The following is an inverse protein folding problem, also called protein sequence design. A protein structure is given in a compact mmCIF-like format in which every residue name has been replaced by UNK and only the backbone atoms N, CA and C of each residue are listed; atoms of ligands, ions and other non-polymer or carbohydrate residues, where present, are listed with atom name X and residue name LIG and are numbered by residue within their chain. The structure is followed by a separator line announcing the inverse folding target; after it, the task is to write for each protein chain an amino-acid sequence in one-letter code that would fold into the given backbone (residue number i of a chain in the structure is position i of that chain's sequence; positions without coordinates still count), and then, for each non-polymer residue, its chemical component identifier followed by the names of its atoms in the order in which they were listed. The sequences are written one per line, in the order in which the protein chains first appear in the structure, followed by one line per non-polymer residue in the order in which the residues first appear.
data_IF_172875885290
#
_entry.id   IF_172875885290
#
_cell.length_a   1.000
_cell.length_b   1.000
_cell.length_c   1.000
_cell.angle_alpha   90.00
_cell.angle_beta   90.00
_cell.angle_gamma   90.00
#
_symmetry.space_group_name_H-M   'P 1'
#
loop_
_entity.id
_entity.type
_entity.pdbx_description
1 polymer ?
#
# COMPACT_ATOMS: atom_id res chain seq x y z
N UNK A 1 15.81 -2.29 -22.36
CA UNK A 1 16.09 -1.23 -21.39
C UNK A 1 15.63 -1.25 -20.58
N UNK A 2 14.10 -2.04 -19.61
CA UNK A 2 14.16 -2.77 -18.69
C UNK A 2 14.79 -3.70 -17.65
N UNK A 3 15.46 -4.42 -19.13
CA UNK A 3 16.20 -5.61 -17.88
C UNK A 3 17.29 -4.89 -17.75
N UNK A 4 18.20 -4.26 -18.25
CA UNK A 4 19.34 -3.39 -17.68
C UNK A 4 18.82 -2.61 -16.66
N UNK A 5 17.82 -1.44 -16.41
CA UNK A 5 17.30 -1.21 -15.21
C UNK A 5 17.14 -2.18 -14.35
N UNK A 6 16.58 -3.51 -14.42
CA UNK A 6 16.40 -4.05 -13.30
C UNK A 6 17.73 -5.00 -12.45
N UNK A 7 18.46 -5.28 -13.62
CA UNK A 7 20.17 -5.30 -13.31
C UNK A 7 20.85 -4.34 -12.70
N UNK A 8 20.37 -2.76 -13.45
CA UNK A 8 20.82 -1.93 -11.85
C UNK A 8 20.74 -1.57 -10.72
N UNK A 9 19.24 -1.91 -10.38
CA UNK A 9 18.80 -2.47 -8.84
C UNK A 9 19.56 -2.57 -7.85
N UNK A 10 20.19 -3.87 -8.28
CA UNK A 10 21.05 -4.36 -7.41
C UNK A 10 22.88 -3.89 -7.36
N UNK A 11 23.09 -2.98 -7.78
CA UNK A 11 24.31 -1.84 -8.55
C UNK A 11 24.26 -0.37 -7.55
N UNK A 12 25.46 0.09 -7.72
CA UNK A 12 25.81 1.38 -7.43
C UNK A 12 24.72 2.59 -7.58
N UNK A 13 23.65 2.15 -9.06
CA UNK A 13 22.75 3.06 -9.81
C UNK A 13 21.60 2.76 -9.29
N UNK A 14 21.32 2.07 -8.29
CA UNK A 14 20.27 1.68 -7.99
C UNK A 14 19.00 2.75 -7.76
N UNK A 15 19.05 4.01 -7.49
CA UNK A 15 18.28 5.12 -7.34
C UNK A 15 17.82 5.80 -8.67
N UNK A 16 18.94 5.89 -9.64
CA UNK A 16 18.38 6.25 -10.83
C UNK A 16 17.54 5.30 -11.55
N UNK A 17 17.77 3.87 -11.87
CA UNK A 17 17.44 2.88 -12.27
C UNK A 17 15.72 2.65 -11.71
N UNK A 18 15.74 3.02 -10.28
CA UNK A 18 14.03 2.31 -9.94
C UNK A 18 13.69 3.80 -10.71
N UNK A 19 14.14 5.20 -10.05
CA UNK A 19 13.34 6.71 -10.68
C UNK A 19 12.78 6.26 -12.05
N UNK A 20 13.75 5.48 -13.00
CA UNK A 20 13.48 5.36 -14.37
C UNK A 20 12.10 4.22 -14.20
N UNK A 21 12.38 2.96 -13.36
CA UNK A 21 11.41 1.89 -13.65
C UNK A 21 10.02 2.85 -12.93
N UNK A 22 9.77 3.42 -12.23
CA UNK A 22 8.84 4.55 -11.33
C UNK A 22 8.32 5.24 -12.36
N UNK A 23 8.75 6.19 -13.52
CA UNK A 23 8.31 6.60 -14.60
C UNK A 23 7.86 5.86 -15.66
N UNK A 24 8.47 4.64 -16.02
CA UNK A 24 7.69 3.76 -16.94
C UNK A 24 6.57 2.52 -16.30
N UNK A 25 6.27 2.74 -14.72
CA UNK A 25 5.50 2.10 -14.37
C UNK A 25 4.09 2.65 -14.34
N UNK A 26 4.28 4.09 -14.92
CA UNK A 26 3.11 4.68 -14.81
C UNK A 26 2.13 4.03 -16.12
N UNK A 27 2.66 3.58 -17.19
CA UNK A 27 1.97 2.91 -18.21
C UNK A 27 1.66 1.49 -17.96
N UNK A 28 1.10 1.22 -18.13
CA UNK A 28 0.07 -0.31 -17.83
C UNK A 28 0.69 -1.41 -18.57
N UNK A 29 1.11 -1.00 -20.03
CA UNK A 29 2.09 -2.05 -20.68
C UNK A 29 3.33 -2.46 -20.17
N UNK A 30 3.81 -1.06 -19.83
CA UNK A 30 5.70 -1.29 -19.29
C UNK A 30 5.46 -2.08 -17.47
N UNK A 31 4.07 -1.28 -17.17
CA UNK A 31 4.16 -2.40 -15.73
C UNK A 31 4.36 -4.04 -15.76
N UNK A 32 3.48 -4.53 -17.09
CA UNK A 32 3.54 -5.95 -16.83
C UNK A 32 4.49 -6.61 -17.24
N UNK A 33 5.89 -5.48 -18.26
CA UNK A 33 7.49 -6.04 -18.54
C UNK A 33 8.05 -5.57 -17.86
N UNK A 34 7.92 -4.78 -16.53
CA UNK A 34 8.35 -4.40 -15.20
C UNK A 34 8.40 -5.77 -14.50
N UNK A 35 7.60 -6.30 -13.89
CA UNK A 35 7.26 -7.71 -13.11
C UNK A 35 7.52 -8.63 -13.81
N UNK A 36 7.26 -9.19 -15.26
CA UNK A 36 7.76 -10.32 -15.98
C UNK A 36 9.46 -10.25 -15.93
N UNK A 37 10.28 -8.91 -15.66
CA UNK A 37 11.67 -9.08 -15.49
C UNK A 37 12.12 -9.21 -13.60
N UNK A 38 11.14 -9.79 -13.10
CA UNK A 38 11.64 -9.91 -11.78
C UNK A 38 12.08 -8.54 -11.06
N UNK A 39 11.73 -7.41 -11.41
CA UNK A 39 11.36 -6.16 -10.91
C UNK A 39 11.67 -6.15 -9.27
N UNK A 40 9.91 -6.73 -9.07
CA UNK A 40 9.22 -6.79 -7.89
C UNK A 40 10.41 -7.31 -6.50
N UNK A 41 10.97 -8.11 -6.83
CA UNK A 41 11.73 -8.65 -5.49
C UNK A 41 12.92 -7.27 -5.00
N UNK A 42 13.47 -7.10 -6.45
CA UNK A 42 14.60 -6.00 -5.80
C UNK A 42 14.04 -4.59 -5.28
N UNK A 43 12.79 -4.26 -5.79
CA UNK A 43 12.39 -3.63 -5.30
C UNK A 43 11.46 -3.35 -3.95
N UNK A 44 11.03 -4.60 -3.26
CA UNK A 44 10.45 -4.89 -2.29
C UNK A 44 11.89 -4.71 -0.99
N UNK A 45 13.31 -5.67 -1.50
CA UNK A 45 14.18 -5.76 -0.62
C UNK A 45 15.15 -3.72 -0.59
N UNK A 46 14.70 -3.34 -1.54
CA UNK A 46 14.84 -1.61 -1.11
C UNK A 46 13.88 -0.77 -0.35
N UNK A 47 12.97 -1.41 0.60
CA UNK A 47 12.14 -1.11 1.51
C UNK A 47 12.94 -0.51 2.77
N UNK A 48 13.73 -1.51 3.20
CA UNK A 48 14.69 -1.29 4.09
C UNK A 48 16.06 -0.15 3.78
N UNK A 49 16.31 0.16 2.83
CA UNK A 49 16.79 0.89 2.19
C UNK A 49 16.86 2.59 2.47
N UNK A 50 18.70 3.04 1.83
CA UNK A 50 17.84 4.63 1.87
C UNK A 50 17.26 4.91 0.42
N UNK A 51 16.99 3.95 -0.39
CA UNK A 51 16.05 4.19 -0.99
C UNK A 51 14.71 4.05 -1.43
N UNK A 52 14.41 3.94 0.09
CA UNK A 52 12.76 3.59 0.33
C UNK A 52 11.45 4.24 -0.47
N UNK A 53 11.69 5.66 -0.24
CA UNK A 53 10.99 6.66 -1.12
C UNK A 53 10.48 6.20 -2.23
N UNK A 54 11.71 6.14 -3.40
CA UNK A 54 11.68 5.87 -4.40
C UNK A 54 11.08 4.46 -4.83
N UNK A 55 11.05 3.28 -3.81
CA UNK A 55 10.77 1.98 -4.26
C UNK A 55 9.44 1.75 -3.77
N UNK A 56 8.81 2.44 -2.58
CA UNK A 56 7.59 2.37 -2.42
C UNK A 56 6.67 3.53 -3.91
N UNK A 57 6.80 4.04 -3.98
CA UNK A 57 6.54 4.90 -5.12
C UNK A 57 6.21 4.14 -6.41
N UNK A 58 7.44 3.05 -6.58
CA UNK A 58 7.79 2.03 -7.67
C UNK A 58 6.89 0.96 -7.77
N UNK A 59 6.63 0.41 -6.34
CA UNK A 59 5.47 -0.30 -5.85
C UNK A 59 4.23 -0.44 -6.02
N UNK A 60 3.97 1.13 -5.97
CA UNK A 60 2.41 1.75 -5.44
C UNK A 60 1.95 1.70 -7.27
N UNK A 61 2.81 2.25 -8.10
CA UNK A 61 2.19 2.01 -9.41
C UNK A 61 2.36 0.35 -10.13
N UNK A 62 3.57 -0.31 -9.45
CA UNK A 62 2.99 -1.98 -9.57
C UNK A 62 1.58 -2.66 -9.08
N UNK A 63 1.46 -2.44 -8.06
CA UNK A 63 0.05 -2.69 -7.59
C UNK A 63 -1.38 -2.44 -8.27
N UNK A 64 -1.30 -2.23 -9.41
CA UNK A 64 -1.90 -1.75 -10.18
C UNK A 64 -2.25 -3.05 -11.29
N UNK A 65 -1.21 -3.70 -11.41
CA UNK A 65 -0.95 -4.85 -11.85
C UNK A 65 -1.49 -5.89 -11.21
N UNK A 66 -2.17 -7.32 -10.78
CA UNK A 66 -2.95 -7.99 -10.12
C UNK A 66 -1.58 -8.61 -10.05
N UNK A 67 -0.89 -9.31 -11.04
CA UNK A 67 0.23 -10.17 -10.64
C UNK A 67 1.29 -10.00 -10.10
N UNK A 68 1.10 -8.53 -10.45
CA UNK A 68 2.76 -8.06 -9.14
C UNK A 68 2.05 -7.59 -7.47
N UNK A 69 0.74 -7.61 -6.72
CA UNK A 69 0.14 -7.62 -5.58
C UNK A 69 0.83 -9.07 -4.95
N UNK A 70 0.38 -10.16 -5.31
CA UNK A 70 1.18 -11.94 -5.52
C UNK A 70 2.92 -11.39 -5.14
N UNK A 71 3.19 -10.96 -5.97
CA UNK A 71 5.04 -10.67 -5.84
C UNK A 71 5.30 -9.89 -4.93
N UNK A 72 4.63 -8.86 -4.70
CA UNK A 72 4.60 -7.52 -3.36
C UNK A 72 4.51 -8.05 -2.09
N UNK A 73 3.52 -9.13 -2.04
CA UNK A 73 3.49 -9.80 -0.69
C UNK A 73 4.61 -10.70 -0.31
N UNK A 74 5.34 -10.71 -0.09
CA UNK A 74 6.70 -11.28 0.44
C UNK A 74 6.84 -11.16 2.33
N UNK A 75 7.58 -12.22 2.94
CA UNK A 75 8.05 -12.08 4.23
C UNK A 75 8.31 -10.24 4.48
N UNK A 76 8.11 -9.69 5.51
CA UNK A 76 8.62 -8.54 5.93
C UNK A 76 8.22 -7.41 5.13
N UNK A 77 7.19 -6.85 3.88
CA UNK A 77 6.69 -5.75 3.19
C UNK A 77 5.95 -5.59 4.30
N UNK A 78 4.73 -6.05 4.83
CA UNK A 78 3.64 -5.46 5.52
C UNK A 78 4.37 -4.18 6.84
N UNK A 79 5.41 -5.28 7.75
CA UNK A 79 6.03 -4.73 9.09
C UNK A 79 6.76 -3.29 8.01
N UNK A 80 7.27 -3.62 6.87
CA UNK A 80 8.37 -2.56 6.25
C UNK A 80 7.15 -1.14 5.98
N UNK A 81 5.73 -1.36 5.27
CA UNK A 81 5.16 -0.61 5.02
C UNK A 81 4.10 -0.39 6.41
N UNK A 82 3.93 -0.51 7.25
CA UNK A 82 3.35 -0.24 8.42
C UNK A 82 4.94 0.92 9.47
N UNK A 83 6.08 0.71 9.25
CA UNK A 83 7.06 1.58 9.81
C UNK A 83 7.19 2.58 9.03
N UNK A 84 6.59 2.63 7.72
CA UNK A 84 6.91 3.83 6.90
C UNK A 84 5.61 4.82 6.87
N UNK A 85 4.55 4.25 7.38
CA UNK A 85 3.10 5.12 7.56
C UNK A 85 2.88 5.61 9.38
N UNK A 86 3.77 4.40 9.86
CA UNK A 86 4.08 5.69 11.28
C UNK A 86 5.34 6.70 11.33
N UNK A 87 6.20 6.15 11.04
CA UNK A 87 7.34 8.15 10.46
C UNK A 87 6.73 8.59 9.30
N UNK A 88 5.55 9.17 9.10
CA UNK A 88 4.74 9.66 7.48
C UNK A 88 5.80 9.71 6.83
N UNK A 89 6.94 8.90 6.45
CA UNK A 89 7.48 8.75 5.45
C UNK A 89 6.94 7.94 4.47
N UNK A 90 6.39 8.78 2.89
CA UNK A 90 5.71 8.26 2.12
C UNK A 90 4.75 7.88 2.18
N UNK A 91 3.76 8.42 3.01
CA UNK A 91 2.48 7.91 3.60
C UNK A 91 1.38 7.64 2.87
N UNK A 92 1.28 8.12 1.72
CA UNK A 92 -0.05 8.05 0.69
C UNK A 92 0.36 6.26 0.03
N UNK A 93 1.65 6.35 -0.72
CA UNK A 93 2.17 5.11 -1.38
C UNK A 93 2.37 3.73 -0.74
N UNK A 94 2.66 3.84 0.66
CA UNK A 94 3.15 2.75 1.49
C UNK A 94 1.51 2.53 1.78
N UNK A 95 0.32 3.46 2.26
CA UNK A 95 -1.09 3.22 2.29
C UNK A 95 -2.01 2.14 1.43
N UNK A 96 -1.26 3.00 -0.24
CA UNK A 96 -2.09 2.46 -1.37
C UNK A 96 -1.66 0.98 -1.32
N UNK A 97 -0.32 1.05 -1.50
CA UNK A 97 0.18 -0.41 -1.28
C UNK A 97 -0.54 -1.43 -0.35
N UNK A 98 -0.25 -1.09 0.70
CA UNK A 98 -0.91 -1.90 2.19
C UNK A 98 -2.39 -2.30 1.95
N UNK A 99 -3.05 -1.32 1.74
CA UNK A 99 -4.59 -1.45 0.81
C UNK A 99 -4.69 -2.50 -0.42
N UNK A 100 -3.89 -2.68 -1.44
CA UNK A 100 -4.07 -3.32 -2.07
C UNK A 100 -3.54 -4.67 -1.91
N UNK A 101 -2.96 -4.89 -0.97
CA UNK A 101 -2.54 -6.12 -0.40
C UNK A 101 -3.05 -7.18 0.48
N UNK A 102 -3.20 -5.91 1.67
CA UNK A 102 -5.06 -6.56 2.21
C UNK A 102 -6.24 -6.80 1.78
N UNK A 103 -6.32 -6.30 0.57
CA UNK A 103 -7.36 -6.50 -0.42
C UNK A 103 -7.68 -8.28 -0.90
N UNK A 104 -6.57 -8.22 -1.21
CA UNK A 104 -6.51 -9.83 -1.94
C UNK A 104 -5.93 -10.80 -0.39
N UNK A 105 -4.92 -10.34 -0.02
CA UNK A 105 -4.08 -11.55 1.01
C UNK A 105 -4.51 -11.76 2.29
N UNK A 106 -5.37 -12.19 3.03
CA UNK A 106 -5.96 -12.96 4.25
C UNK A 106 -4.55 -12.88 5.18
N UNK A 107 -3.39 -13.10 4.40
CA UNK A 107 -1.99 -13.20 5.83
C UNK A 107 -1.69 -11.44 5.65
N UNK A 108 -2.06 -11.49 5.07
CA UNK A 108 -1.46 -9.60 4.80
C UNK A 108 -2.32 -8.80 5.98
N UNK A 109 -3.68 -9.11 6.06
CA UNK A 109 -4.54 -8.17 7.25
C UNK A 109 -4.76 -9.00 8.40
N UNK A 110 -4.19 -10.00 8.79
CA UNK A 110 -3.49 -10.53 9.59
C UNK A 110 -2.59 -10.10 10.43
N UNK A 111 -1.64 -9.90 9.56
CA UNK A 111 -0.30 -9.23 10.51
C UNK A 111 -0.53 -7.59 10.43
N UNK A 112 -1.65 -6.75 9.26
CA UNK A 112 -1.74 -5.40 9.87
C UNK A 112 -2.33 -5.60 11.08
N UNK A 113 -3.43 -6.09 11.41
CA UNK A 113 -3.80 -6.00 12.78
C UNK A 113 -2.80 -6.79 14.14
N UNK A 114 -1.96 -7.44 13.82
CA UNK A 114 -0.65 -7.89 14.59
C UNK A 114 0.42 -6.65 14.95
N UNK A 115 0.56 -5.50 14.08
CA UNK A 115 1.41 -4.56 14.07
C UNK A 115 0.28 -3.43 14.59
N UNK A 116 -1.07 -3.68 14.43
CA UNK A 116 -1.48 -2.34 15.32
C UNK A 116 -1.38 -1.41 14.64
N UNK A 117 -1.59 -1.26 13.48
CA UNK A 117 -1.27 -0.68 12.13
C UNK A 117 -2.36 0.33 11.51
N UNK A 118 -3.94 -0.06 11.91
CA UNK A 118 -5.10 0.63 12.25
C UNK A 118 -4.81 2.14 12.78
N UNK A 119 -4.61 2.67 13.84
CA UNK A 119 -4.57 3.85 14.55
C UNK A 119 -3.40 4.78 13.81
N UNK A 120 -2.50 4.40 13.04
CA UNK A 120 -1.55 5.03 12.31
C UNK A 120 -2.51 5.27 11.15
N UNK A 121 -2.83 4.59 10.19
CA UNK A 121 -3.47 4.48 8.95
C UNK A 121 -4.52 5.47 9.45
N UNK A 122 -5.59 5.63 10.44
CA UNK A 122 -6.67 6.84 10.60
C UNK A 122 -6.24 7.91 10.90
N UNK A 123 -4.74 7.99 11.45
CA UNK A 123 -4.91 9.69 11.84
C UNK A 123 -4.13 10.08 10.05
N UNK A 124 -3.93 9.52 8.81
CA UNK A 124 -3.87 10.22 7.82
C UNK A 124 -5.23 10.36 6.77
N UNK A 125 -6.31 10.72 7.38
CA UNK A 125 -7.72 10.70 7.17
C UNK A 125 -7.61 12.13 6.77
N UNK A 126 -7.08 12.81 7.09
CA UNK A 126 -7.39 14.51 6.41
C UNK A 126 -6.06 14.70 5.65
N UNK A 127 -5.19 13.81 5.35
CA UNK A 127 -4.37 14.27 4.18
C UNK A 127 -4.93 13.02 2.98
N UNK A 128 -5.09 11.90 3.42
CA UNK A 128 -5.86 10.99 2.03
C UNK A 128 -6.72 10.31 2.31
N UNK A 129 -8.12 11.38 2.45
CA UNK A 129 -9.40 10.24 2.90
C UNK A 129 -9.47 9.22 2.09
N UNK A 130 -9.74 9.04 0.82
CA UNK A 130 -9.67 8.03 -0.22
C UNK A 130 -8.67 6.90 0.07
N UNK A 131 -6.78 6.94 0.39
CA UNK A 131 -6.18 6.04 0.27
C UNK A 131 -7.03 5.46 2.10
N UNK A 132 -7.23 5.99 2.81
CA UNK A 132 -7.74 5.32 4.52
C UNK A 132 -9.22 4.33 3.60
N UNK A 133 -10.00 5.18 3.00
CA UNK A 133 -11.24 4.82 2.70
C UNK A 133 -10.62 3.27 1.97
N UNK A 134 -10.11 3.00 0.90
CA UNK A 134 -9.77 1.91 0.37
C UNK A 134 -9.13 0.91 1.48
N UNK A 135 -8.12 1.36 2.10
CA UNK A 135 -7.80 0.56 3.04
C UNK A 135 -8.70 -0.26 3.76
N UNK A 136 -9.64 0.82 4.68
CA UNK A 136 -10.64 0.58 5.62
C UNK A 136 -11.39 -0.52 5.34
N UNK A 137 -11.74 -0.21 3.84
CA UNK A 137 -12.41 -1.33 2.98
C UNK A 137 -12.04 -2.60 2.74
N UNK A 138 -10.99 -2.95 2.70
CA UNK A 138 -10.28 -3.91 2.29
C UNK A 138 -9.91 -4.84 3.33
N UNK A 139 -10.14 -4.12 4.83
CA UNK A 139 -9.93 -5.04 6.08
C UNK A 139 -11.39 -5.09 6.51
N UNK A 140 -12.34 -4.64 6.23
CA UNK A 140 -13.77 -4.72 6.52
C UNK A 140 -14.56 -5.90 5.84
N UNK A 141 -13.94 -6.63 4.53
CA UNK A 141 -14.26 -7.62 4.58
C UNK A 141 -13.73 -8.92 5.46
N UNK A 142 -13.18 -8.87 6.23
CA UNK A 142 -12.82 -10.20 7.34
C UNK A 142 -13.30 -9.72 8.65
N UNK A 143 -13.70 -10.96 9.36
CA UNK A 143 -14.50 -10.65 10.91
C UNK A 143 -13.71 -9.98 12.09
N UNK A 144 -12.82 -10.99 11.71
CA UNK A 144 -11.58 -10.13 13.04
C UNK A 144 -10.86 -8.78 12.35
N UNK A 145 -10.92 -8.13 11.22
CA UNK A 145 -10.66 -6.70 10.74
C UNK A 145 -11.87 -6.19 11.18
N UNK A 146 -12.80 -6.17 10.97
CA UNK A 146 -14.03 -5.68 11.41
C UNK A 146 -14.20 -5.08 13.13
N UNK A 147 -13.65 -6.06 13.77
CA UNK A 147 -13.75 -6.29 14.88
C UNK A 147 -12.58 -5.36 15.41
N UNK A 148 -11.33 -5.87 15.20
CA UNK A 148 -10.12 -4.57 14.86
C UNK A 148 -10.59 -3.14 14.97
N UNK A 149 -11.18 -3.01 13.24
CA UNK A 149 -11.61 -1.48 13.10
C UNK A 149 -12.32 -0.60 14.34
N UNK A 150 -13.53 -1.28 14.51
CA UNK A 150 -14.31 -1.02 15.66
C UNK A 150 -13.21 -0.74 16.87
N UNK A 151 -12.29 -1.69 17.48
CA UNK A 151 -11.70 -1.32 18.49
C UNK A 151 -10.52 -0.45 18.34
N UNK A 152 -10.97 0.37 17.47
CA UNK A 152 -9.65 1.23 16.81
C UNK A 152 -10.46 2.72 16.62
N UNK A 153 -11.27 2.77 16.58
CA UNK A 153 -12.43 3.69 16.55
C UNK A 153 -12.67 4.34 15.39
N UNK A 154 -12.05 3.02 14.27
CA UNK A 154 -12.48 3.68 13.00
C UNK A 154 -13.96 4.10 12.72
N UNK A 155 -14.71 3.95 13.13
CA UNK A 155 -16.36 4.23 12.93
C UNK A 155 -16.61 5.90 13.32
N UNK A 156 -16.29 6.69 14.50
CA UNK A 156 -15.86 7.69 14.32
C UNK A 156 -15.27 8.90 13.46
N UNK A 157 -14.18 8.20 13.49
CA UNK A 157 -13.39 8.74 11.47
C UNK A 157 -13.91 8.72 10.31
N UNK A 158 -14.77 7.73 10.32
CA UNK A 158 -15.46 7.55 8.79
C UNK A 158 -16.71 8.23 9.53
N UNK A 159 -17.22 8.76 10.23
CA UNK A 159 -18.24 9.81 10.13
C UNK A 159 -17.81 10.82 10.13
N UNK A 160 -16.59 11.20 10.28
CA UNK A 160 -15.92 12.39 9.95
C UNK A 160 -15.38 12.79 8.81
N UNK A 161 -14.76 11.69 7.83
CA UNK A 161 -14.85 11.24 6.44
C UNK A 161 -15.84 11.49 5.65
N UNK A 162 -17.19 11.23 5.93
CA UNK A 162 -18.76 11.02 5.25
C UNK A 162 -19.00 12.85 5.35
N UNK A 163 -19.07 13.36 6.34
CA UNK A 163 -18.89 14.96 6.43
C UNK A 163 -18.86 15.58 5.16
N UNK A 164 -17.59 14.97 4.58
CA UNK A 164 -16.92 15.61 3.23
C UNK A 164 -17.74 15.18 2.47
N UNK A 165 -18.63 16.24 1.09
CA UNK A 165 -19.37 15.39 -0.05
C UNK A 165 -18.64 14.29 -0.80
N UNK A 166 -17.09 14.88 -1.00
CA UNK A 166 -16.61 13.74 -2.40
C UNK A 166 -15.92 12.46 -1.75
N UNK A 167 -16.40 12.46 -0.57
CA UNK A 167 -15.75 10.98 0.60
C UNK A 167 -16.92 10.50 1.22
N UNK A 168 -18.53 11.10 1.34
CA UNK A 168 -19.28 10.43 1.52
C UNK A 168 -19.98 9.18 1.12
N UNK A 169 -19.80 9.37 -0.22
CA UNK A 169 -20.64 8.08 -0.80
C UNK A 169 -19.63 6.27 -0.15
N UNK A 170 -18.33 6.69 -0.65
CA UNK A 170 -17.39 5.60 -0.06
C UNK A 170 -17.20 5.48 1.43
N UNK A 171 -17.64 6.65 2.04
CA UNK A 171 -17.32 6.47 3.83
C UNK A 171 -18.83 5.78 4.21
N UNK A 172 -20.14 6.16 3.45
CA UNK A 172 -20.91 5.26 3.91
C UNK A 172 -21.42 3.88 3.38
N UNK A 173 -20.60 3.39 2.25
CA UNK A 173 -20.22 2.36 2.28
C UNK A 173 -19.65 1.31 2.98
N UNK A 174 -18.43 1.99 3.46
CA UNK A 174 -17.11 1.18 4.42
C UNK A 174 -18.56 1.25 5.85
N UNK A 175 -18.77 1.91 6.28
CA UNK A 175 -19.67 1.92 7.41
C UNK A 175 -20.59 0.70 7.47
N UNK A 176 -21.40 0.57 6.17
CA UNK A 176 -22.38 -0.30 6.20
C UNK A 176 -21.53 -1.79 6.04
N UNK A 177 -20.16 -1.89 5.91
CA UNK A 177 -19.48 -2.93 6.41
C UNK A 177 -19.12 -3.08 7.85
N UNK A 178 -19.47 -2.29 8.67
CA UNK A 178 -19.11 -2.46 9.99
C UNK A 178 -20.14 -2.63 10.86
N UNK A 179 -21.16 -2.43 10.34
CA UNK A 179 -22.85 -2.67 11.05
C UNK A 179 -22.86 -3.98 10.93
#
# INVERSE_FOLDING_TARGET
MIPALVAALQRSGARSANRALSWLAEREILRNCIVGYNAVESLVAMLDGPYVNEATKTLAWLTRNEDAVAEIFKPNVVPALVKLLENNECDISALFILGKVCAKEAAARAEVIQLNAIPAVLRLADKTPFGVLRFLEALARDDACRQALIAADAVSKLAEIQKNEATRGWATTVLGLLS
#
